data_IF_180703470646
#
_entry.id   IF_180703470646
#
_cell.length_a   1.000
_cell.length_b   1.000
_cell.length_c   1.000
_cell.angle_alpha   90.00
_cell.angle_beta   90.00
_cell.angle_gamma   90.00
#
_symmetry.space_group_name_H-M   'P 1'
#
loop_
_entity.id
_entity.type
_entity.pdbx_description
1 polymer ?
#
# COMPACT_ATOMS: atom_id res chain seq x y z
N UNK A 1 19.20 46.68 -39.63
CA UNK A 1 18.12 45.24 -39.78
C UNK A 1 18.34 44.31 -39.00
N UNK A 2 19.97 43.77 -39.13
CA UNK A 2 20.38 42.79 -39.03
C UNK A 2 20.04 42.26 -37.49
N UNK A 3 20.92 43.42 -36.36
CA UNK A 3 20.58 43.19 -34.79
C UNK A 3 19.82 42.92 -34.44
N UNK A 4 18.46 43.13 -34.88
CA UNK A 4 17.09 42.84 -34.75
C UNK A 4 16.74 41.18 -35.24
N UNK A 5 17.59 40.56 -36.19
CA UNK A 5 17.62 39.56 -36.78
C UNK A 5 18.32 38.08 -35.72
N UNK A 6 19.66 38.84 -35.43
CA UNK A 6 20.41 38.63 -34.10
C UNK A 6 19.48 38.23 -32.50
N UNK A 7 18.72 39.42 -32.35
CA UNK A 7 18.53 39.67 -31.02
C UNK A 7 17.00 38.41 -31.03
N UNK A 8 16.52 37.93 -32.26
CA UNK A 8 15.30 37.34 -32.60
C UNK A 8 16.24 35.48 -32.58
N UNK A 9 17.12 35.56 -33.01
CA UNK A 9 17.56 33.82 -33.17
C UNK A 9 17.99 33.67 -31.58
N UNK A 10 18.62 34.83 -31.04
CA UNK A 10 19.35 34.23 -29.67
C UNK A 10 18.05 34.05 -28.80
N UNK A 11 17.20 35.00 -29.08
CA UNK A 11 15.74 34.69 -27.96
C UNK A 11 15.01 33.22 -28.27
N UNK A 12 15.19 32.96 -29.54
CA UNK A 12 14.59 31.14 -29.83
C UNK A 12 15.15 30.73 -29.50
N UNK A 13 16.49 30.61 -29.25
CA UNK A 13 17.47 29.80 -28.62
C UNK A 13 17.33 29.53 -27.12
N UNK A 14 17.30 30.68 -26.29
CA UNK A 14 16.83 30.28 -25.04
C UNK A 14 15.78 30.10 -24.62
N UNK A 15 14.59 30.50 -25.21
CA UNK A 15 13.84 30.01 -25.46
C UNK A 15 12.81 28.03 -25.47
N UNK A 16 13.93 27.80 -26.53
CA UNK A 16 13.98 26.38 -26.65
C UNK A 16 14.62 25.32 -25.98
N UNK A 17 15.93 26.46 -25.51
CA UNK A 17 16.70 25.46 -23.82
C UNK A 17 16.18 25.69 -22.84
N UNK A 18 15.16 26.31 -22.59
CA UNK A 18 14.46 26.54 -21.48
C UNK A 18 12.94 25.37 -21.58
N UNK A 19 12.48 25.66 -22.68
CA UNK A 19 11.32 24.42 -23.07
C UNK A 19 12.16 22.62 -22.93
N UNK A 20 13.24 22.98 -23.15
CA UNK A 20 14.17 21.32 -23.13
C UNK A 20 14.95 21.13 -21.21
N UNK A 21 14.72 22.40 -20.58
CA UNK A 21 15.23 22.10 -19.45
C UNK A 21 13.59 21.73 -18.34
N UNK A 22 12.94 22.88 -18.61
CA UNK A 22 11.50 22.44 -18.39
C UNK A 22 11.18 21.25 -17.99
N UNK A 23 11.33 20.33 -19.75
CA UNK A 23 10.92 19.22 -19.92
C UNK A 23 11.69 17.94 -19.16
N UNK A 24 13.06 17.98 -18.69
CA UNK A 24 13.81 17.54 -18.06
C UNK A 24 13.13 17.38 -16.88
N UNK A 25 13.59 18.55 -16.20
CA UNK A 25 12.96 18.47 -14.49
C UNK A 25 11.77 17.74 -14.89
N UNK A 26 10.74 18.15 -15.52
CA UNK A 26 9.49 17.47 -14.99
C UNK A 26 9.58 15.80 -15.00
N UNK A 27 10.50 15.15 -15.93
CA UNK A 27 10.45 13.58 -16.32
C UNK A 27 11.38 13.40 -14.79
N UNK A 28 12.10 14.12 -14.36
CA UNK A 28 13.16 13.82 -13.58
C UNK A 28 12.38 13.55 -12.10
N UNK A 29 11.57 14.94 -11.87
CA UNK A 29 10.41 14.96 -10.72
C UNK A 29 9.47 13.97 -10.71
N UNK A 30 8.90 13.37 -12.20
CA UNK A 30 7.88 12.44 -12.31
C UNK A 30 8.99 10.99 -12.02
N UNK A 31 9.62 11.23 -12.77
CA UNK A 31 10.44 9.17 -12.13
C UNK A 31 10.97 9.29 -10.83
N UNK A 32 11.27 10.38 -10.11
CA UNK A 32 11.78 9.92 -8.65
C UNK A 32 10.46 9.95 -7.99
N UNK A 33 9.61 10.79 -8.21
CA UNK A 33 7.91 10.77 -7.19
C UNK A 33 7.79 8.76 -7.44
N UNK A 34 7.79 8.53 -9.01
CA UNK A 34 7.46 7.16 -8.76
C UNK A 34 8.10 5.99 -7.89
N UNK A 35 9.64 6.64 -8.17
CA UNK A 35 10.25 5.74 -7.43
C UNK A 35 10.07 5.62 -5.67
N UNK A 36 10.52 6.96 -5.16
CA UNK A 36 9.96 7.03 -3.84
C UNK A 36 8.83 6.19 -3.62
N UNK A 37 7.82 6.13 -4.14
CA UNK A 37 6.41 5.53 -4.54
C UNK A 37 5.86 3.84 -4.29
N UNK A 38 7.35 3.64 -5.18
CA UNK A 38 7.52 2.28 -5.64
C UNK A 38 8.39 1.50 -4.11
N UNK A 39 9.03 2.18 -3.88
CA UNK A 39 10.04 1.92 -2.57
C UNK A 39 8.88 2.03 -1.19
N UNK A 40 8.01 2.88 -1.03
CA UNK A 40 7.53 3.02 -0.17
C UNK A 40 6.17 2.07 0.10
N UNK A 41 5.63 1.22 -1.25
CA UNK A 41 4.82 0.21 -1.42
C UNK A 41 5.40 -0.78 -0.92
N UNK A 42 6.46 -1.16 -1.18
CA UNK A 42 7.44 -2.12 -1.03
C UNK A 42 7.68 -2.34 0.35
N UNK A 43 8.09 -1.14 1.01
CA UNK A 43 8.46 -1.29 2.20
C UNK A 43 7.58 -1.67 3.12
N UNK A 44 6.00 -0.90 2.93
CA UNK A 44 5.03 -1.47 3.37
C UNK A 44 4.32 -2.46 3.62
N UNK A 45 4.41 -3.30 2.01
CA UNK A 45 4.04 -4.61 2.06
C UNK A 45 5.08 -5.44 2.70
N UNK A 46 6.39 -5.23 2.80
CA UNK A 46 7.02 -6.09 3.50
C UNK A 46 6.95 -5.89 5.33
N UNK A 47 7.03 -4.59 5.50
CA UNK A 47 6.33 -4.69 6.80
C UNK A 47 4.88 -5.60 7.41
N UNK A 48 3.97 -5.37 6.57
CA UNK A 48 3.00 -6.39 7.00
C UNK A 48 3.14 -7.39 6.41
N UNK A 49 3.45 -7.88 5.66
CA UNK A 49 4.35 -9.50 5.25
C UNK A 49 5.13 -10.12 6.84
N UNK A 50 5.95 -9.32 7.23
CA UNK A 50 7.03 -9.68 8.43
C UNK A 50 6.07 -9.58 9.71
N UNK A 51 5.27 -8.76 9.78
CA UNK A 51 4.32 -9.01 10.84
C UNK A 51 3.04 -9.79 10.79
N UNK A 52 2.80 -10.24 9.75
CA UNK A 52 2.02 -11.36 9.72
C UNK A 52 2.50 -12.40 9.60
N UNK A 53 4.50 -12.62 9.37
CA UNK A 53 4.52 -13.79 9.36
C UNK A 53 5.64 -13.97 10.30
N UNK A 54 5.38 -12.50 11.64
CA UNK A 54 6.47 -12.82 13.16
C UNK A 54 5.36 -13.89 14.04
N UNK A 55 3.83 -14.33 14.03
CA UNK A 55 3.03 -15.15 14.04
C UNK A 55 1.70 -15.17 13.60
N UNK A 56 1.74 -16.24 12.58
CA UNK A 56 0.41 -16.51 11.65
C UNK A 56 -0.86 -16.90 12.78
N UNK A 57 -0.72 -17.99 13.55
CA UNK A 57 -0.97 -18.39 14.59
C UNK A 57 -2.03 -17.62 15.33
N UNK A 58 -1.03 -16.68 16.03
CA UNK A 58 -1.37 -15.33 16.92
C UNK A 58 -2.46 -14.66 16.24
N UNK A 59 -2.43 -14.26 15.48
CA UNK A 59 -2.85 -13.14 14.22
C UNK A 59 -4.28 -14.10 13.90
N UNK A 60 -4.34 -15.46 13.57
CA UNK A 60 -5.51 -16.48 13.34
C UNK A 60 -6.00 -16.46 14.82
N UNK A 61 -5.65 -16.77 15.76
CA UNK A 61 -6.77 -16.83 17.31
C UNK A 61 -7.15 -15.13 17.85
N UNK A 62 -6.39 -14.01 17.49
CA UNK A 62 -6.83 -12.73 17.72
C UNK A 62 -8.06 -12.14 17.23
N UNK A 63 -7.97 -12.99 15.65
CA UNK A 63 -9.31 -12.45 14.79
C UNK A 63 -10.20 -13.48 15.18
N UNK A 64 -10.12 -14.28 15.06
CA UNK A 64 -11.46 -15.59 15.88
C UNK A 64 -11.89 -15.30 17.35
N UNK A 65 -11.01 -14.84 17.99
CA UNK A 65 -11.41 -13.99 18.73
C UNK A 65 -12.23 -12.86 18.94
N UNK A 66 -12.32 -12.12 17.76
CA UNK A 66 -13.02 -11.10 17.68
C UNK A 66 -14.11 -11.29 16.98
N UNK A 67 -14.26 -12.21 15.92
CA UNK A 67 -15.50 -13.00 15.61
C UNK A 67 -16.08 -13.12 16.69
N UNK A 68 -15.49 -13.96 17.61
CA UNK A 68 -16.76 -14.23 18.38
C UNK A 68 -17.73 -13.29 18.80
N UNK A 69 -16.51 -12.12 19.62
CA UNK A 69 -16.77 -10.81 20.24
C UNK A 69 -18.08 -10.29 19.57
N UNK A 70 -17.54 -10.13 18.21
CA UNK A 70 -18.82 -9.46 17.59
C UNK A 70 -19.96 -10.69 17.00
N UNK A 71 -20.26 -12.15 17.03
CA UNK A 71 -20.89 -12.86 16.65
C UNK A 71 -21.76 -12.89 17.70
N UNK A 72 -21.08 -12.81 18.74
CA UNK A 72 -21.88 -13.06 20.31
C UNK A 72 -22.56 -11.02 21.25
N UNK A 73 -21.92 -10.37 20.33
CA UNK A 73 -22.33 -9.00 20.93
C UNK A 73 -24.22 -8.99 20.50
N UNK A 74 -24.60 -9.10 19.37
CA UNK A 74 -25.78 -9.32 19.30
C UNK A 74 -26.96 -10.69 20.24
N UNK A 75 -27.35 -10.34 21.16
CA UNK A 75 -27.81 -11.31 22.08
C UNK A 75 -29.43 -11.87 21.36
N UNK A 76 -29.50 -11.38 19.78
CA UNK A 76 -30.93 -11.79 19.13
C UNK A 76 -30.78 -13.05 17.79
N UNK A 77 -29.09 -12.89 17.79
CA UNK A 77 -28.85 -14.13 16.46
C UNK A 77 -29.09 -15.59 16.80
N UNK A 78 -30.32 -16.15 16.07
CA UNK A 78 -30.10 -17.67 16.22
C UNK A 78 -28.82 -18.24 15.69
N UNK A 79 -27.81 -18.17 16.03
CA UNK A 79 -26.73 -18.89 15.41
C UNK A 79 -26.72 -20.76 15.20
N UNK A 80 -26.54 -20.96 13.58
CA UNK A 80 -26.57 -22.56 13.28
C UNK A 80 -25.25 -22.32 13.41
N UNK A 81 -24.62 -23.20 14.18
CA UNK A 81 -23.50 -23.59 14.29
C UNK A 81 -23.02 -25.05 14.25
N UNK A 82 -22.37 -25.66 13.23
CA UNK A 82 -22.48 -27.33 13.21
C UNK A 82 -20.36 -27.01 14.30
N UNK A 83 -20.36 -27.93 14.58
CA UNK A 83 -20.37 -28.24 16.53
C UNK A 83 -18.45 -28.34 15.93
N UNK A 84 -18.31 -29.09 14.87
CA UNK A 84 -16.82 -29.49 13.90
C UNK A 84 -16.73 -28.20 13.30
N UNK A 85 -17.02 -27.17 13.35
CA UNK A 85 -16.83 -25.80 12.61
C UNK A 85 -15.55 -25.48 12.92
N UNK A 86 -14.44 -25.21 11.47
CA UNK A 86 -13.38 -24.68 11.55
C UNK A 86 -13.34 -22.84 12.81
N UNK A 87 -14.46 -22.34 12.67
CA UNK A 87 -15.08 -21.36 13.39
C UNK A 87 -14.83 -21.73 14.74
N UNK A 88 -14.70 -22.87 15.31
CA UNK A 88 -14.48 -22.64 16.70
C UNK A 88 -13.00 -23.81 17.41
N UNK A 89 -12.19 -23.74 16.10
CA UNK A 89 -11.05 -24.33 15.99
C UNK A 89 -9.92 -24.08 17.44
N UNK A 90 -10.06 -22.41 17.57
CA UNK A 90 -9.29 -21.87 18.41
C UNK A 90 -9.87 -21.89 20.17
N UNK A 91 -11.42 -21.94 20.28
CA UNK A 91 -12.13 -22.18 21.08
C UNK A 91 -12.24 -24.06 22.02
N UNK A 92 -12.15 -24.62 21.06
CA UNK A 92 -11.96 -26.17 21.48
C UNK A 92 -10.31 -26.47 22.09
N UNK A 93 -9.32 -25.78 20.94
CA UNK A 93 -7.87 -26.06 21.44
C UNK A 93 -6.95 -24.43 21.60
N UNK A 94 -6.71 -24.09 22.84
CA UNK A 94 -6.19 -22.73 22.51
C UNK A 94 -4.42 -22.84 21.55
N UNK A 95 -4.03 -24.26 20.79
CA UNK A 95 -2.77 -24.29 20.10
C UNK A 95 -3.40 -24.47 18.49
N UNK A 96 -4.79 -24.27 17.95
CA UNK A 96 -5.70 -24.28 17.06
C UNK A 96 -5.48 -25.88 16.49
N UNK A 97 -5.67 -26.74 17.28
CA UNK A 97 -5.24 -28.52 17.02
C UNK A 97 -6.09 -28.18 15.62
N UNK A 98 -5.99 -29.04 14.92
CA UNK A 98 -6.67 -29.52 13.84
C UNK A 98 -8.05 -30.50 14.07
#
# INVERSE_FOLDING_TARGET
REHRSEGRELAEGIEAAADREVTVIRAEAYRDAEQIRGDGDAEATRTYADAFNQDPEFYSFTRSLRAYQDAFQNSGDILLLQPDSEFFRYLKDPKGGK
#
